data_IF_346702322916
#
_entry.id   IF_346702322916
#
_cell.length_a   1.000
_cell.length_b   1.000
_cell.length_c   1.000
_cell.angle_alpha   90.00
_cell.angle_beta   90.00
_cell.angle_gamma   90.00
#
_symmetry.space_group_name_H-M   'P 1'
#
loop_
_entity.id
_entity.type
_entity.pdbx_description
1 polymer ?
#
# COMPACT_ATOMS: atom_id res chain seq x y z
N UNK A 1 -63.79 1.48 0.85
CA UNK A 1 -62.75 0.32 0.63
C UNK A 1 -61.94 1.82 -0.10
N UNK A 2 -60.73 1.78 0.07
CA UNK A 2 -59.50 2.72 -0.48
C UNK A 2 -59.48 2.17 -2.04
N UNK A 3 -58.91 3.28 -2.71
CA UNK A 3 -58.59 2.68 -4.45
C UNK A 3 -57.25 2.23 -3.91
N UNK A 4 -56.78 0.92 -4.42
CA UNK A 4 -55.32 0.69 -4.81
C UNK A 4 -54.61 1.30 -5.96
N UNK A 5 -53.57 2.14 -5.18
CA UNK A 5 -52.82 2.86 -5.98
C UNK A 5 -51.70 1.61 -6.75
N UNK A 6 -52.19 1.75 -8.05
CA UNK A 6 -50.51 0.80 -8.92
C UNK A 6 -49.36 2.24 -8.91
N UNK A 7 -48.68 1.87 -8.45
CA UNK A 7 -47.79 2.84 -8.88
C UNK A 7 -46.73 1.48 -9.65
N UNK A 8 -46.41 1.52 -11.00
CA UNK A 8 -46.23 1.14 -11.77
C UNK A 8 -44.58 2.02 -12.40
N UNK A 9 -43.32 1.43 -11.47
CA UNK A 9 -42.03 1.91 -11.72
C UNK A 9 -41.66 1.20 -12.56
N UNK A 10 -41.99 2.14 -13.99
CA UNK A 10 -40.95 1.07 -15.47
C UNK A 10 -39.31 1.69 -14.50
N UNK A 11 -38.83 0.51 -14.52
CA UNK A 11 -37.42 0.01 -14.69
C UNK A 11 -36.66 0.47 -16.03
N UNK A 12 -36.63 1.61 -16.46
CA UNK A 12 -35.55 2.25 -17.36
C UNK A 12 -34.30 1.22 -17.58
N UNK A 13 -33.72 0.21 -18.19
CA UNK A 13 -32.40 -0.33 -17.90
C UNK A 13 -31.70 0.78 -18.55
N UNK A 14 -30.78 1.02 -18.08
CA UNK A 14 -29.44 1.77 -18.52
C UNK A 14 -28.58 1.37 -19.96
N UNK A 15 -29.02 2.28 -20.72
CA UNK A 15 -28.77 1.53 -22.27
C UNK A 15 -26.75 2.05 -21.83
N UNK A 16 -26.05 0.70 -22.18
CA UNK A 16 -24.90 1.45 -21.97
C UNK A 16 -24.57 1.49 -23.48
N UNK A 17 -24.34 3.06 -23.42
CA UNK A 17 -23.78 3.22 -25.40
C UNK A 17 -22.35 2.60 -25.07
N UNK A 18 -22.16 1.67 -26.75
CA UNK A 18 -20.79 1.27 -26.54
C UNK A 18 -19.89 2.47 -27.26
N UNK A 19 -19.41 3.08 -26.31
CA UNK A 19 -18.09 3.41 -26.86
C UNK A 19 -17.44 2.97 -28.05
N UNK A 20 -17.71 3.52 -29.54
CA UNK A 20 -17.04 3.14 -30.82
C UNK A 20 -15.65 3.19 -30.31
N UNK A 21 -14.67 2.55 -30.58
CA UNK A 21 -13.64 3.14 -31.20
C UNK A 21 -12.93 3.77 -30.82
N UNK A 22 -11.86 4.12 -29.88
CA UNK A 22 -10.62 4.23 -29.59
C UNK A 22 -9.68 3.19 -30.68
N UNK A 23 -9.10 3.79 -31.22
CA UNK A 23 -7.96 2.91 -32.42
C UNK A 23 -7.01 2.89 -31.55
N UNK A 24 -6.70 1.30 -31.10
CA UNK A 24 -5.23 1.22 -30.36
C UNK A 24 -4.27 0.75 -31.47
N UNK A 25 -4.52 1.54 -32.40
CA UNK A 25 -3.22 1.54 -33.73
C UNK A 25 -2.30 2.32 -33.51
N UNK A 26 -2.42 3.65 -32.59
CA UNK A 26 -1.39 4.68 -32.72
C UNK A 26 -0.42 4.58 -31.24
N UNK A 27 -0.51 3.82 -30.56
CA UNK A 27 -0.05 3.42 -29.23
C UNK A 27 1.10 2.79 -29.10
N UNK A 28 1.03 1.77 -30.09
CA UNK A 28 1.77 0.37 -30.32
C UNK A 28 3.46 0.68 -30.98
N UNK A 29 3.29 2.37 -31.66
CA UNK A 29 4.14 2.27 -32.87
C UNK A 29 5.44 3.10 -31.43
N UNK A 30 5.00 3.40 -30.64
CA UNK A 30 5.75 4.71 -29.98
C UNK A 30 6.69 4.02 -28.88
N UNK A 31 5.73 2.70 -28.05
CA UNK A 31 6.99 1.74 -27.26
C UNK A 31 7.94 1.07 -27.99
N UNK A 32 7.86 0.67 -29.49
CA UNK A 32 8.60 -0.03 -30.15
C UNK A 32 9.97 0.53 -30.44
N UNK A 33 9.90 2.37 -30.99
CA UNK A 33 10.82 2.88 -31.34
C UNK A 33 11.79 3.28 -30.18
N UNK A 34 11.19 3.39 -28.32
CA UNK A 34 11.66 3.84 -27.57
C UNK A 34 12.79 2.86 -26.49
N UNK A 35 12.37 1.04 -27.45
CA UNK A 35 13.21 0.03 -27.06
C UNK A 35 14.32 0.13 -27.91
N UNK A 36 14.09 0.15 -29.15
CA UNK A 36 15.07 -0.04 -30.73
C UNK A 36 16.38 0.91 -30.41
N UNK A 37 15.98 2.12 -29.61
CA UNK A 37 16.67 3.20 -29.63
C UNK A 37 17.76 3.22 -28.65
N UNK A 38 17.24 2.47 -27.55
CA UNK A 38 18.08 2.18 -26.12
C UNK A 38 18.99 1.06 -26.48
N UNK A 39 18.66 0.41 -27.32
CA UNK A 39 19.27 -1.50 -27.16
C UNK A 39 20.57 -0.78 -28.90
N UNK A 40 20.45 0.47 -29.46
CA UNK A 40 21.13 1.19 -30.18
C UNK A 40 22.31 1.75 -29.57
N UNK A 41 21.85 2.39 -28.94
CA UNK A 41 22.94 3.06 -27.93
C UNK A 41 24.01 2.54 -26.81
N UNK A 42 23.13 1.04 -26.87
CA UNK A 42 24.41 0.30 -25.69
C UNK A 42 25.31 -0.29 -26.79
N UNK A 43 24.71 -0.62 -27.90
CA UNK A 43 25.68 -0.90 -29.13
C UNK A 43 27.11 -0.17 -29.34
N UNK A 44 26.86 1.14 -29.32
CA UNK A 44 27.70 1.98 -30.40
C UNK A 44 28.81 1.90 -28.63
N UNK A 45 28.39 2.21 -28.01
CA UNK A 45 29.75 2.28 -26.83
C UNK A 45 30.56 1.17 -26.26
N UNK A 46 30.57 0.17 -26.58
CA UNK A 46 31.70 -1.16 -26.69
C UNK A 46 32.24 -0.84 -27.98
N UNK A 47 32.67 -0.35 -29.05
CA UNK A 47 33.32 0.09 -30.06
C UNK A 47 34.66 0.52 -29.76
N UNK A 48 34.97 1.07 -28.59
CA UNK A 48 36.00 1.99 -28.20
C UNK A 48 36.80 2.11 -26.98
N UNK A 49 37.21 0.79 -27.03
CA UNK A 49 38.54 0.29 -26.01
C UNK A 49 39.28 -1.04 -26.27
N UNK A 50 40.02 -1.41 -27.60
CA UNK A 50 40.57 -2.46 -27.73
C UNK A 50 41.61 -2.19 -26.73
N UNK A 51 42.65 -3.23 -26.11
CA UNK A 51 43.62 -2.97 -25.66
C UNK A 51 44.17 -2.53 -24.20
N UNK A 52 44.20 -3.55 -23.65
CA UNK A 52 45.43 -3.99 -22.14
C UNK A 52 43.66 -3.89 -20.66
N UNK A 53 43.27 -4.97 -20.95
CA UNK A 53 43.03 -5.45 -19.32
C UNK A 53 42.34 -6.76 -19.45
N UNK A 54 43.18 -7.90 -20.09
CA UNK A 54 42.26 -8.95 -19.95
C UNK A 54 41.87 -9.56 -18.74
N UNK A 55 40.98 -8.50 -17.75
CA UNK A 55 40.49 -9.26 -16.51
C UNK A 55 38.95 -9.45 -16.79
N UNK A 56 38.90 -10.81 -16.35
CA UNK A 56 37.79 -11.87 -16.39
C UNK A 56 35.90 -11.24 -16.74
N UNK A 57 35.83 -11.15 -18.04
CA UNK A 57 34.88 -11.51 -18.15
C UNK A 57 33.74 -12.49 -17.38
N UNK A 58 34.55 -13.20 -16.11
CA UNK A 58 33.96 -14.09 -14.97
C UNK A 58 33.37 -13.39 -14.12
N UNK A 59 33.94 -12.00 -13.65
CA UNK A 59 33.69 -10.91 -12.51
C UNK A 59 32.38 -9.99 -13.26
N UNK A 60 32.57 -9.82 -13.97
CA UNK A 60 31.03 -9.05 -14.73
C UNK A 60 29.99 -10.34 -14.45
N UNK A 61 29.61 -11.02 -14.66
CA UNK A 61 28.48 -12.24 -14.32
C UNK A 61 28.15 -12.41 -12.81
N UNK A 62 29.16 -11.62 -11.82
CA UNK A 62 28.65 -12.14 -10.53
C UNK A 62 28.31 -10.64 -9.86
N UNK A 63 28.15 -9.75 -10.86
CA UNK A 63 27.67 -8.31 -10.04
C UNK A 63 25.69 -8.70 -10.90
N UNK A 64 25.48 -9.13 -11.89
CA UNK A 64 24.12 -9.03 -12.46
C UNK A 64 22.99 -10.03 -12.08
N UNK A 65 24.08 -10.73 -10.65
CA UNK A 65 22.86 -11.52 -10.28
C UNK A 65 22.33 -10.74 -8.45
N UNK A 66 22.41 -9.39 -8.48
CA UNK A 66 21.84 -8.96 -7.87
C UNK A 66 20.20 -8.98 -8.33
N UNK A 67 19.62 -10.49 -7.71
CA UNK A 67 18.27 -10.42 -7.66
C UNK A 67 17.54 -9.25 -7.39
N UNK A 68 16.49 -8.88 -8.84
CA UNK A 68 15.56 -7.81 -8.94
C UNK A 68 15.06 -8.39 -7.94
N UNK A 69 14.33 -7.36 -6.45
CA UNK A 69 13.97 -7.71 -5.71
C UNK A 69 12.22 -8.09 -5.71
N UNK A 70 12.14 -9.33 -5.77
CA UNK A 70 11.00 -10.09 -5.97
C UNK A 70 9.39 -9.01 -5.45
N UNK A 71 8.84 -8.53 -6.01
CA UNK A 71 7.37 -7.45 -5.45
C UNK A 71 7.29 -7.68 -4.76
N UNK A 72 7.63 -6.96 -3.23
CA UNK A 72 7.50 -7.86 -2.14
C UNK A 72 5.97 -8.14 -1.45
N UNK A 73 5.47 -8.90 -1.92
CA UNK A 73 4.14 -9.64 -1.64
C UNK A 73 3.47 -9.19 -0.38
N UNK A 74 2.55 -8.49 0.09
CA UNK A 74 2.19 -8.08 1.20
C UNK A 74 0.80 -9.41 1.42
N UNK A 75 1.09 -9.85 2.40
CA UNK A 75 0.22 -10.50 2.87
C UNK A 75 -1.17 -9.78 3.46
N UNK A 76 -1.99 -10.55 4.05
CA UNK A 76 -3.61 -10.35 4.49
C UNK A 76 -3.69 -11.02 5.80
N UNK A 77 -3.22 -12.96 5.40
CA UNK A 77 -3.15 -13.84 6.84
C UNK A 77 -1.75 -14.27 5.96
N UNK A 78 -0.92 -14.86 7.48
CA UNK A 78 -0.20 -15.33 7.27
C UNK A 78 -0.22 -16.30 8.77
N UNK A 79 0.87 -17.52 8.61
CA UNK A 79 0.74 -18.70 9.75
C UNK A 79 1.10 -17.67 11.25
N UNK A 80 2.21 -17.13 11.11
CA UNK A 80 1.98 -16.09 12.74
C UNK A 80 1.82 -14.58 12.23
N UNK A 81 0.79 -14.09 12.81
CA UNK A 81 0.43 -12.74 12.57
C UNK A 81 1.49 -11.74 13.25
N UNK A 82 2.06 -10.24 12.49
CA UNK A 82 2.96 -9.62 13.21
C UNK A 82 2.26 -9.19 14.68
N UNK A 83 2.88 -9.28 15.28
CA UNK A 83 2.50 -8.55 17.01
C UNK A 83 3.36 -7.45 17.66
N UNK A 84 2.83 -6.74 17.99
CA UNK A 84 2.98 -5.72 18.83
C UNK A 84 4.40 -6.16 20.13
N UNK A 85 4.98 -4.67 20.26
CA UNK A 85 5.82 -5.80 21.54
C UNK A 85 5.26 -5.40 22.65
N UNK A 86 5.33 -6.90 23.35
CA UNK A 86 4.12 -6.61 24.57
C UNK A 86 2.48 -7.38 24.57
N UNK A 87 2.49 -7.34 23.21
CA UNK A 87 0.92 -7.67 22.59
C UNK A 87 0.24 -6.84 22.13
N UNK A 88 -1.31 -7.30 22.22
CA UNK A 88 -2.29 -6.08 22.04
C UNK A 88 -2.74 -5.51 23.01
N UNK A 89 -2.33 -6.12 24.42
CA UNK A 89 -2.51 -4.72 25.56
C UNK A 89 -1.70 -3.87 25.78
N UNK A 90 -0.59 -3.75 25.54
CA UNK A 90 0.69 -2.93 25.07
C UNK A 90 0.41 -1.98 24.04
N UNK A 91 0.30 -2.72 22.89
CA UNK A 91 -0.71 -1.27 21.58
C UNK A 91 -1.57 -0.74 21.83
N UNK A 92 -2.66 -1.28 22.43
CA UNK A 92 -3.41 -0.63 23.11
C UNK A 92 -3.22 0.78 24.04
N UNK A 93 -2.39 0.32 25.01
CA UNK A 93 -1.58 1.40 26.47
C UNK A 93 -1.65 2.61 25.41
N UNK A 94 0.09 2.24 24.39
CA UNK A 94 0.58 2.64 23.69
C UNK A 94 0.17 4.43 22.92
N UNK A 95 -1.38 3.36 22.36
CA UNK A 95 -2.12 4.25 21.26
C UNK A 95 -2.59 5.29 22.64
N UNK A 96 -3.20 4.94 23.48
CA UNK A 96 -3.91 5.69 24.70
C UNK A 96 -2.89 7.18 24.94
N UNK A 97 -1.90 6.48 25.81
CA UNK A 97 -0.89 7.57 25.71
C UNK A 97 -0.47 8.24 24.78
N UNK A 98 0.15 7.81 23.48
CA UNK A 98 1.01 9.15 22.55
C UNK A 98 -0.60 9.96 21.85
N UNK A 99 -2.07 9.27 21.79
CA UNK A 99 -2.56 9.75 21.61
C UNK A 99 -3.23 10.90 21.93
N UNK A 100 -3.35 12.16 21.34
CA UNK A 100 -3.48 13.58 21.51
C UNK A 100 -4.79 13.92 20.84
N UNK A 101 -5.50 14.46 21.48
CA UNK A 101 -7.27 14.45 20.89
C UNK A 101 -6.84 15.83 20.42
N UNK A 102 -7.24 16.31 19.47
CA UNK A 102 -6.92 17.39 18.60
C UNK A 102 -8.16 18.70 19.22
N UNK A 103 -7.77 19.76 18.83
CA UNK A 103 -8.72 20.83 19.81
C UNK A 103 -9.63 21.22 19.21
N UNK A 104 -9.92 20.61 18.05
CA UNK A 104 -10.74 21.31 17.21
C UNK A 104 -12.32 20.28 17.49
N UNK A 105 -11.24 18.87 17.40
CA UNK A 105 -12.47 17.59 17.31
C UNK A 105 -13.13 17.63 18.74
N UNK A 106 -12.25 18.07 19.45
CA UNK A 106 -12.83 18.37 21.31
C UNK A 106 -14.09 19.80 21.18
N UNK A 107 -14.05 20.68 20.76
CA UNK A 107 -15.03 21.94 20.73
C UNK A 107 -15.88 21.46 20.19
N UNK A 108 -15.43 20.62 18.87
CA UNK A 108 -17.35 19.84 18.34
C UNK A 108 -17.52 18.92 18.98
N UNK A 109 -17.31 18.40 20.13
CA UNK A 109 -17.54 17.01 20.29
C UNK A 109 -17.17 15.85 19.88
N UNK A 110 -16.51 15.75 18.57
CA UNK A 110 -16.37 14.64 17.66
C UNK A 110 -15.57 13.52 18.61
N UNK A 111 -16.38 12.40 18.59
CA UNK A 111 -15.80 11.20 18.97
C UNK A 111 -16.31 9.93 18.24
N UNK A 112 -15.47 9.24 18.22
CA UNK A 112 -15.90 7.36 17.38
C UNK A 112 -14.43 6.80 17.08
N UNK A 113 -14.91 5.66 16.60
CA UNK A 113 -13.99 4.67 16.16
C UNK A 113 -13.22 5.12 14.49
N UNK A 114 -11.76 5.42 14.76
CA UNK A 114 -11.02 5.28 13.34
C UNK A 114 -10.59 4.28 13.06
N UNK A 115 -10.70 3.31 11.84
CA UNK A 115 -10.01 1.86 11.66
C UNK A 115 -8.91 2.34 10.98
N UNK A 116 -7.65 1.94 11.55
CA UNK A 116 -6.49 1.70 10.64
C UNK A 116 -5.95 0.76 10.13
N UNK A 117 -5.38 0.74 8.73
CA UNK A 117 -4.44 -0.45 8.10
C UNK A 117 -3.37 0.63 7.87
N UNK A 118 -2.87 -0.79 8.14
CA UNK A 118 -1.03 -0.61 8.08
C UNK A 118 -0.63 -1.87 7.72
N UNK A 119 1.17 -1.80 6.62
CA UNK A 119 1.62 -2.92 6.14
C UNK A 119 2.86 -3.14 7.66
N UNK A 120 2.75 -4.22 7.93
CA UNK A 120 4.18 -4.81 8.91
C UNK A 120 5.46 -5.18 8.21
N UNK A 121 6.47 -4.88 7.97
CA UNK A 121 7.51 -5.05 7.09
C UNK A 121 7.72 -6.37 7.88
N UNK A 122 8.57 -6.90 6.88
CA UNK A 122 9.59 -7.93 7.18
C UNK A 122 10.74 -7.24 7.66
N UNK A 123 11.21 -6.26 8.36
CA UNK A 123 11.91 -5.52 9.23
C UNK A 123 10.89 -5.40 10.44
N UNK A 124 9.86 -5.36 10.87
CA UNK A 124 9.01 -4.99 11.72
C UNK A 124 8.71 -3.75 11.83
N UNK A 125 8.65 -2.56 10.75
CA UNK A 125 8.35 -1.25 10.75
C UNK A 125 6.99 -1.47 10.29
N UNK A 126 6.17 -0.05 10.87
CA UNK A 126 4.89 0.16 9.96
C UNK A 126 5.07 0.76 8.78
N UNK A 127 4.36 0.95 7.88
CA UNK A 127 4.53 1.06 6.23
C UNK A 127 2.92 1.86 5.67
N UNK A 128 2.82 2.11 5.28
CA UNK A 128 1.45 2.47 4.06
C UNK A 128 0.00 2.19 5.55
N UNK A 129 0.17 3.54 6.39
CA UNK A 129 -0.46 3.61 6.92
C UNK A 129 -2.00 4.33 6.18
N UNK A 130 -3.02 3.97 6.07
CA UNK A 130 -4.29 4.01 5.79
C UNK A 130 -5.04 4.14 6.52
N UNK A 131 -6.37 4.79 6.50
CA UNK A 131 -7.49 5.12 7.04
C UNK A 131 -8.69 4.23 6.41
N UNK A 132 -9.31 3.82 6.71
CA UNK A 132 -10.07 2.43 6.08
C UNK A 132 -11.60 3.12 6.99
N UNK A 133 -12.11 3.43 7.76
CA UNK A 133 -13.10 4.12 8.21
C UNK A 133 -12.93 5.13 9.43
N UNK A 134 -12.98 6.43 8.78
CA UNK A 134 -12.75 7.61 9.48
C UNK A 134 -14.05 7.75 9.88
N UNK A 135 -13.83 8.89 11.08
CA UNK A 135 -15.47 9.63 11.50
C UNK A 135 -14.63 11.48 11.24
N UNK A 136 -13.71 11.99 11.46
CA UNK A 136 -13.37 13.04 11.67
C UNK A 136 -11.98 13.27 11.03
N UNK A 137 -11.82 14.33 9.76
CA UNK A 137 -10.28 14.40 9.22
C UNK A 137 -9.15 14.56 10.60
N UNK A 138 -9.31 15.50 11.58
CA UNK A 138 -8.34 15.83 12.69
C UNK A 138 -8.20 14.36 13.17
N UNK A 139 -9.03 13.84 13.59
CA UNK A 139 -9.24 12.45 14.49
C UNK A 139 -8.10 11.41 13.51
N UNK A 140 -8.69 11.88 11.85
CA UNK A 140 -7.81 10.35 11.00
C UNK A 140 -6.22 11.01 11.51
N UNK A 141 -6.09 11.52 10.89
CA UNK A 141 -4.84 12.09 10.65
C UNK A 141 -4.29 11.99 12.18
N UNK A 142 -4.49 12.19 13.06
CA UNK A 142 -3.82 11.52 14.56
C UNK A 142 -3.89 10.49 14.79
N UNK A 143 -5.06 9.64 14.49
CA UNK A 143 -5.11 8.04 14.35
C UNK A 143 -3.65 7.71 13.69
N UNK A 144 -3.56 8.32 12.46
CA UNK A 144 -2.19 7.77 11.16
C UNK A 144 -1.06 8.37 12.22
N UNK A 145 -0.98 9.72 12.89
CA UNK A 145 0.24 9.58 13.11
C UNK A 145 0.54 9.00 14.36
N UNK A 146 -0.27 8.45 15.31
CA UNK A 146 0.24 7.53 16.64
C UNK A 146 0.77 6.18 15.78
N UNK A 147 -0.14 5.81 14.96
CA UNK A 147 0.02 4.46 14.06
C UNK A 147 1.75 4.73 13.46
N UNK A 148 1.81 5.80 12.92
CA UNK A 148 3.36 5.96 12.87
C UNK A 148 4.32 5.90 13.26
N UNK A 149 4.12 6.24 14.33
CA UNK A 149 5.33 6.79 15.95
C UNK A 149 5.20 5.20 16.14
N UNK A 150 4.75 4.25 16.19
CA UNK A 150 4.81 2.62 16.64
C UNK A 150 6.62 2.73 17.08
N UNK A 151 6.69 1.68 17.54
CA UNK A 151 8.09 0.80 17.80
C UNK A 151 8.20 -0.55 16.84
N UNK A 152 9.17 -0.63 16.71
CA UNK A 152 9.14 -2.14 15.38
C UNK A 152 8.26 -3.04 16.44
N UNK A 153 7.46 -3.77 15.21
CA UNK A 153 6.62 -4.98 15.26
C UNK A 153 7.22 -6.07 15.13
N UNK A 154 7.12 -7.42 15.80
CA UNK A 154 7.75 -9.02 15.75
C UNK A 154 6.69 -8.91 14.14
N UNK A 155 7.85 -9.23 13.27
CA UNK A 155 7.18 -8.94 11.36
C UNK A 155 6.23 -10.37 11.56
N UNK A 156 4.95 -10.63 10.73
CA UNK A 156 5.27 -12.14 10.60
C UNK A 156 6.13 -12.98 9.74
N UNK A 157 5.50 -14.35 9.96
CA UNK A 157 6.46 -15.36 9.49
C UNK A 157 5.17 -16.20 8.18
N UNK A 158 5.60 -16.62 6.93
CA UNK A 158 4.50 -17.44 6.35
C UNK A 158 5.68 -18.49 6.03
N UNK A 159 5.53 -19.68 6.19
CA UNK A 159 6.63 -20.72 5.52
C UNK A 159 8.18 -20.44 6.35
N UNK A 160 8.25 -20.32 7.25
CA UNK A 160 9.53 -19.91 7.91
C UNK A 160 10.52 -18.65 7.47
N UNK A 161 9.99 -18.01 6.76
CA UNK A 161 10.13 -16.37 6.24
C UNK A 161 9.37 -14.88 7.09
N UNK A 162 10.58 -14.49 7.15
CA UNK A 162 9.66 -12.69 7.54
C UNK A 162 8.69 -12.24 6.23
N UNK A 163 7.69 -11.98 6.68
CA UNK A 163 6.90 -11.35 5.28
C UNK A 163 6.32 -10.05 5.59
N UNK A 164 5.98 -9.53 4.93
CA UNK A 164 4.89 -8.10 5.08
C UNK A 164 3.62 -8.65 4.85
N UNK A 165 3.25 -8.07 5.94
CA UNK A 165 2.02 -8.16 6.40
C UNK A 165 0.80 -6.89 6.93
N UNK A 166 -0.57 -7.00 5.93
CA UNK A 166 -1.32 -5.92 6.60
C UNK A 166 -1.91 -6.01 8.08
N UNK A 167 -2.09 -5.41 8.99
CA UNK A 167 -2.70 -5.67 9.78
C UNK A 167 -3.86 -4.18 10.04
N UNK A 168 -4.35 -4.59 10.62
CA UNK A 168 -6.10 -3.70 11.01
C UNK A 168 -6.01 -3.19 12.46
N UNK A 169 -6.07 -2.05 12.77
CA UNK A 169 -6.38 -1.64 14.09
C UNK A 169 -7.75 -0.18 14.46
N UNK A 170 -7.99 -0.51 14.93
CA UNK A 170 -9.42 0.24 15.71
C UNK A 170 -8.59 1.15 16.61
N UNK A 171 -8.78 2.62 16.42
CA UNK A 171 -8.60 3.81 17.37
C UNK A 171 -9.72 4.63 17.85
N UNK A 172 -9.83 4.49 19.14
CA UNK A 172 -11.11 4.90 19.97
C UNK A 172 -11.06 6.58 20.37
N UNK A 173 -11.48 7.68 19.80
CA UNK A 173 -11.58 8.30 21.03
C UNK A 173 -13.07 8.71 21.30
N UNK A 174 -12.52 9.06 22.00
CA UNK A 174 -13.88 9.80 23.63
C UNK A 174 -13.38 10.71 24.34
N UNK A 175 -14.37 11.50 24.58
CA UNK A 175 -14.02 12.56 25.69
C UNK A 175 -14.74 12.22 26.99
N UNK A 176 -13.81 12.64 27.34
CA UNK A 176 -13.97 12.82 28.98
C UNK A 176 -14.52 13.95 29.60
#
# INVERSE_FOLDING_TARGET
>A
PPPALKSSIKFTAPVIKKDEEVRDEDEIKSQTELTETKVAISIADVKGNDEEHGKDIADLKQVVTQAEPEPEKVFDMVEQMPQFPGGQAEMMQFISKNMKYPTIAQENGTQGRVTCQFVVGADGKVRDVKVLRGVDPYLDKEAVRVISSMPKWKPGVQNGKKVRVKYTVPVMFRLQ
#
